data_IF_375892405642
#
_entry.id   IF_375892405642
#
_cell.length_a   1.000
_cell.length_b   1.000
_cell.length_c   1.000
_cell.angle_alpha   90.00
_cell.angle_beta   90.00
_cell.angle_gamma   90.00
#
_symmetry.space_group_name_H-M   'P 1'
#
loop_
_entity.id
_entity.type
_entity.pdbx_description
1 polymer ?
#
# COMPACT_ATOMS: atom_id res chain seq x y z
N UNK A 1 4.22 -55.63 -14.09
CA UNK A 1 4.27 -54.08 -13.76
C UNK A 1 2.99 -52.66 -13.38
N UNK A 2 2.30 -52.47 -12.76
CA UNK A 2 0.89 -51.46 -12.64
C UNK A 2 1.54 -50.39 -12.56
N UNK A 3 1.55 -49.95 -14.02
CA UNK A 3 1.94 -47.94 -14.34
C UNK A 3 0.80 -47.44 -13.23
N UNK A 4 1.01 -46.64 -12.13
CA UNK A 4 0.28 -45.90 -11.40
C UNK A 4 -0.10 -44.59 -11.55
N UNK A 5 -1.50 -44.72 -12.42
CA UNK A 5 -2.27 -42.99 -12.34
C UNK A 5 -2.08 -42.18 -11.56
N UNK A 6 -1.06 -41.41 -12.27
CA UNK A 6 -1.30 -39.91 -11.31
C UNK A 6 -2.89 -39.45 -10.87
N UNK A 7 -3.50 -39.50 -10.05
CA UNK A 7 -4.88 -38.76 -9.59
C UNK A 7 -4.15 -37.07 -9.74
N UNK A 8 -4.88 -36.63 -10.71
CA UNK A 8 -5.02 -35.42 -10.65
C UNK A 8 -6.49 -35.17 -10.02
N UNK A 9 -5.92 -33.86 -9.23
CA UNK A 9 -6.82 -33.36 -8.36
C UNK A 9 -7.45 -32.09 -8.70
N UNK A 10 -8.95 -32.78 -9.21
CA UNK A 10 -10.35 -31.97 -9.82
C UNK A 10 -10.52 -31.10 -8.64
N UNK A 11 -9.79 -29.58 -8.33
CA UNK A 11 -9.94 -28.30 -7.66
C UNK A 11 -10.88 -27.65 -8.26
N UNK A 12 -12.17 -28.00 -8.21
CA UNK A 12 -13.22 -27.18 -8.25
C UNK A 12 -13.69 -25.89 -7.75
N UNK A 13 -13.11 -24.90 -8.15
CA UNK A 13 -12.79 -23.78 -7.69
C UNK A 13 -14.48 -23.05 -7.41
N UNK A 14 -14.70 -23.24 -6.27
CA UNK A 14 -16.29 -22.19 -6.14
C UNK A 14 -15.64 -20.57 -5.96
N UNK A 15 -16.68 -19.60 -5.99
CA UNK A 15 -16.68 -18.74 -5.29
C UNK A 15 -16.87 -18.62 -3.35
N UNK A 16 -15.53 -17.79 -3.16
CA UNK A 16 -15.61 -17.93 -1.81
C UNK A 16 -15.48 -16.33 -1.36
N UNK A 17 -16.88 -16.56 0.13
CA UNK A 17 -16.85 -15.07 1.09
C UNK A 17 -15.35 -15.08 1.59
N UNK A 18 -14.62 -13.92 1.51
CA UNK A 18 -13.65 -13.20 2.05
C UNK A 18 -13.64 -11.91 2.75
N UNK A 19 -12.99 -12.09 3.95
CA UNK A 19 -13.07 -10.61 4.65
C UNK A 19 -11.85 -9.89 4.58
N UNK A 20 -12.09 -8.05 4.92
CA UNK A 20 -11.01 -7.50 4.54
C UNK A 20 -10.76 -7.06 5.26
N UNK A 21 -9.12 -7.37 5.77
CA UNK A 21 -8.04 -7.07 6.88
C UNK A 21 -8.07 -5.22 7.34
N UNK A 22 -8.75 -4.57 6.77
CA UNK A 22 -8.61 -2.95 7.24
C UNK A 22 -10.00 -2.86 6.99
N UNK A 23 -11.06 -3.02 6.41
CA UNK A 23 -12.05 -2.73 7.04
C UNK A 23 -13.47 -3.46 7.37
N UNK A 24 -13.23 -4.79 7.67
CA UNK A 24 -14.13 -5.73 7.92
C UNK A 24 -15.22 -6.38 7.10
N UNK A 25 -15.58 -5.38 5.94
CA UNK A 25 -15.89 -5.90 4.63
C UNK A 25 -16.19 -7.50 4.04
N UNK A 26 -16.97 -7.82 4.11
CA UNK A 26 -17.12 -9.16 3.18
C UNK A 26 -17.57 -8.98 1.81
N UNK A 27 -16.41 -9.70 0.72
CA UNK A 27 -16.59 -9.55 -0.22
C UNK A 27 -16.21 -10.92 -1.07
N UNK A 28 -16.67 -11.23 -2.35
CA UNK A 28 -16.87 -12.64 -3.00
C UNK A 28 -15.22 -12.46 -3.92
N UNK A 29 -14.32 -13.33 -3.63
CA UNK A 29 -13.43 -14.05 -4.50
C UNK A 29 -14.02 -14.99 -5.59
N UNK A 30 -14.01 -14.72 -6.82
CA UNK A 30 -14.76 -14.97 -7.55
C UNK A 30 -14.16 -16.00 -8.27
N UNK A 31 -14.62 -17.30 -8.45
CA UNK A 31 -14.06 -18.23 -9.77
C UNK A 31 -13.36 -17.82 -10.79
N UNK A 32 -13.72 -16.50 -11.91
CA UNK A 32 -13.12 -15.95 -12.39
C UNK A 32 -11.65 -15.35 -12.15
N UNK A 33 -11.61 -14.41 -10.90
CA UNK A 33 -10.72 -14.22 -10.41
C UNK A 33 -9.66 -14.96 -10.09
N UNK A 34 -10.10 -16.16 -9.46
CA UNK A 34 -8.98 -17.48 -9.21
C UNK A 34 -8.34 -17.78 -10.15
N UNK A 35 -9.17 -18.78 -11.20
CA UNK A 35 -9.05 -18.74 -13.04
C UNK A 35 -8.09 -17.88 -13.88
N UNK A 36 -7.74 -16.78 -13.67
CA UNK A 36 -6.91 -15.68 -14.19
C UNK A 36 -5.79 -15.78 -13.77
N UNK A 37 -5.43 -16.59 -12.44
CA UNK A 37 -3.77 -16.73 -12.23
C UNK A 37 -3.28 -17.64 -12.98
N UNK A 38 -3.25 -17.65 -14.36
CA UNK A 38 -2.83 -18.93 -15.18
C UNK A 38 -1.29 -18.31 -15.67
N UNK A 39 -0.46 -19.11 -14.95
CA UNK A 39 0.75 -19.66 -14.63
C UNK A 39 2.51 -18.57 -15.01
N UNK A 40 3.29 -19.04 -14.66
CA UNK A 40 4.18 -20.40 -13.73
C UNK A 40 4.62 -19.56 -12.14
N UNK A 41 5.06 -18.70 -12.17
CA UNK A 41 6.28 -18.33 -11.07
C UNK A 41 5.10 -18.41 -9.67
N UNK A 42 3.73 -18.76 -9.48
CA UNK A 42 2.64 -18.66 -9.32
C UNK A 42 2.37 -18.96 -7.83
N UNK A 43 3.19 -19.37 -6.88
CA UNK A 43 3.02 -19.59 -5.27
C UNK A 43 2.17 -18.67 -4.63
N UNK A 44 2.30 -16.94 -5.42
CA UNK A 44 1.91 -16.10 -5.16
C UNK A 44 0.11 -16.36 -5.25
N UNK A 45 -0.30 -16.80 -6.26
CA UNK A 45 -1.36 -16.22 -6.81
C UNK A 45 -2.66 -17.27 -6.56
N UNK A 46 -2.72 -18.01 -5.59
CA UNK A 46 -3.46 -18.53 -4.60
C UNK A 46 -3.49 -18.22 -3.24
N UNK A 47 -3.03 -16.85 -3.25
CA UNK A 47 -3.33 -16.14 -1.51
C UNK A 47 -4.91 -15.39 -1.46
N UNK A 48 -5.60 -15.88 -0.76
CA UNK A 48 -6.36 -14.89 -0.87
C UNK A 48 -6.41 -14.03 -0.67
N UNK A 49 -7.54 -13.39 -1.38
CA UNK A 49 -6.85 -11.42 -1.14
C UNK A 49 -7.43 -10.86 0.49
N UNK A 50 -6.58 -10.35 0.86
CA UNK A 50 -6.34 -9.88 2.30
C UNK A 50 -7.81 -8.63 2.30
N UNK A 51 -7.89 -7.53 1.07
CA UNK A 51 -8.31 -6.56 1.02
C UNK A 51 -9.84 -6.44 -0.16
N UNK A 52 -10.97 -5.94 0.47
CA UNK A 52 -11.62 -6.05 -0.92
C UNK A 52 -10.99 -5.13 -1.78
N UNK A 53 -11.92 -4.61 -2.94
CA UNK A 53 -11.89 -4.02 -4.15
C UNK A 53 -12.08 -2.56 -4.10
N UNK A 54 -12.27 -1.86 -2.67
CA UNK A 54 -12.91 -0.75 -2.12
C UNK A 54 -11.47 -0.43 -1.62
N UNK A 55 -10.82 -1.08 -0.81
CA UNK A 55 -9.38 -1.11 -0.02
C UNK A 55 -8.39 -1.39 -0.94
N UNK A 56 -8.34 -2.27 -1.71
CA UNK A 56 -7.12 -2.45 -2.91
C UNK A 56 -7.36 -1.01 -3.49
N UNK A 57 -8.33 -0.78 -3.95
CA UNK A 57 -7.79 0.41 -4.79
C UNK A 57 -7.14 1.80 -3.53
N UNK A 58 -7.77 1.86 -2.47
CA UNK A 58 -7.85 2.79 -1.63
C UNK A 58 -6.32 2.76 -0.79
N UNK A 59 -5.58 1.94 -0.85
CA UNK A 59 -4.40 1.04 -0.43
C UNK A 59 -3.33 1.52 -0.91
N UNK A 60 -2.38 2.26 -0.21
CA UNK A 60 -0.78 2.41 -1.23
C UNK A 60 -0.30 2.02 -2.22
N UNK A 61 0.54 1.62 -3.35
CA UNK A 61 1.14 0.97 -3.85
C UNK A 61 1.78 -0.05 -2.67
N UNK A 62 1.94 -1.39 -3.15
CA UNK A 62 3.01 -2.28 -2.03
C UNK A 62 4.32 -1.66 -1.95
N UNK A 63 4.57 -1.37 -0.43
CA UNK A 63 5.86 -0.81 0.06
C UNK A 63 5.82 0.79 0.13
N UNK A 64 5.15 1.52 -0.15
CA UNK A 64 4.52 2.85 0.33
C UNK A 64 3.51 2.92 1.14
N UNK A 65 3.89 4.01 2.50
CA UNK A 65 2.96 4.44 2.96
C UNK A 65 1.86 5.77 3.15
N UNK A 66 0.86 6.10 3.41
CA UNK A 66 0.23 7.49 3.50
C UNK A 66 0.52 8.03 4.83
N UNK A 67 1.52 9.25 5.16
CA UNK A 67 0.83 9.95 6.08
C UNK A 67 0.67 11.50 5.83
N UNK A 68 0.80 12.19 7.03
CA UNK A 68 0.18 13.76 7.58
C UNK A 68 1.72 14.11 7.73
N UNK A 69 1.70 15.13 6.69
CA UNK A 69 3.13 16.41 7.01
C UNK A 69 2.58 17.28 8.71
N UNK A 70 3.63 16.76 9.72
CA UNK A 70 3.73 17.54 10.69
C UNK A 70 3.90 19.10 10.61
N UNK A 71 4.79 19.27 10.37
CA UNK A 71 5.46 20.59 9.89
C UNK A 71 6.49 20.17 8.81
N UNK A 72 6.74 21.11 8.07
CA UNK A 72 7.96 21.34 6.60
C UNK A 72 8.23 22.84 7.14
N UNK A 73 9.93 22.52 6.64
CA UNK A 73 10.15 24.52 6.85
C UNK A 73 10.90 24.29 5.03
N UNK A 74 10.15 25.03 4.28
CA UNK A 74 10.30 25.36 3.19
C UNK A 74 11.71 25.98 2.63
N UNK A 75 12.44 26.63 4.06
CA UNK A 75 13.97 26.96 3.37
C UNK A 75 14.68 26.30 3.92
N UNK A 76 15.08 25.78 4.85
CA UNK A 76 16.08 24.54 4.84
C UNK A 76 15.48 23.03 4.29
N UNK A 77 14.64 22.86 3.76
CA UNK A 77 14.15 21.80 3.25
C UNK A 77 14.46 20.40 3.77
N UNK A 78 13.55 20.10 5.10
CA UNK A 78 13.42 19.29 6.05
C UNK A 78 12.08 19.32 6.52
N UNK A 79 11.17 18.44 6.80
CA UNK A 79 10.20 18.24 8.15
C UNK A 79 10.14 17.28 9.16
N UNK A 80 8.66 16.79 9.33
CA UNK A 80 8.47 15.27 9.43
C UNK A 80 7.05 15.14 9.14
N UNK A 81 6.99 13.74 8.94
CA UNK A 81 5.52 13.17 8.61
C UNK A 81 5.01 12.11 9.72
N UNK A 82 3.46 12.27 10.34
CA UNK A 82 3.51 11.33 11.00
C UNK A 82 2.24 9.98 10.25
N UNK A 83 3.12 9.06 10.79
CA UNK A 83 3.12 7.87 10.24
C UNK A 83 0.81 7.69 10.69
N UNK A 84 0.45 6.56 9.87
CA UNK A 84 -0.72 5.69 10.66
C UNK A 84 -0.56 5.44 12.18
N UNK A 85 0.58 4.81 12.40
CA UNK A 85 0.99 4.50 13.68
C UNK A 85 1.18 5.39 14.71
N UNK A 86 1.47 6.49 14.35
CA UNK A 86 1.64 7.50 15.35
C UNK A 86 2.97 8.16 15.37
N UNK A 87 4.00 7.53 14.55
CA UNK A 87 5.31 8.03 15.05
C UNK A 87 5.56 9.14 13.90
N UNK A 88 6.68 10.00 14.27
CA UNK A 88 7.15 10.89 13.46
C UNK A 88 8.48 10.44 12.43
N UNK A 89 8.02 10.45 11.04
CA UNK A 89 8.98 10.01 10.41
C UNK A 89 10.36 11.15 9.68
N UNK A 90 11.40 11.21 9.42
CA UNK A 90 11.70 12.21 9.07
C UNK A 90 11.80 12.50 7.31
N UNK A 91 11.37 13.92 7.14
CA UNK A 91 11.17 13.84 5.51
C UNK A 91 12.08 15.13 5.18
N UNK A 92 13.15 14.62 4.10
CA UNK A 92 14.28 15.51 3.47
C UNK A 92 13.45 16.03 1.91
N UNK A 93 13.58 17.19 1.76
CA UNK A 93 13.62 17.99 0.20
C UNK A 93 13.94 17.49 -0.62
N UNK A 94 15.15 16.33 -0.59
CA UNK A 94 15.82 15.76 -2.09
C UNK A 94 14.80 14.42 -2.18
N UNK A 95 13.84 13.93 -0.85
CA UNK A 95 13.52 13.45 -1.67
C UNK A 95 11.73 13.42 -2.21
N UNK A 96 11.05 14.83 -2.23
CA UNK A 96 9.93 15.12 -2.79
C UNK A 96 10.17 15.03 -4.34
N UNK A 97 8.75 14.37 -5.18
CA UNK A 97 8.60 14.30 -6.30
C UNK A 97 7.69 14.83 -6.65
N UNK A 98 7.97 16.11 -7.12
CA UNK A 98 7.36 16.77 -8.06
C UNK A 98 6.69 18.43 -7.24
N UNK A 99 6.64 17.88 -5.98
CA UNK A 99 6.71 19.30 -4.91
C UNK A 99 7.91 20.01 -4.32
N UNK A 100 7.56 21.24 -4.66
CA UNK A 100 8.85 22.19 -3.92
C UNK A 100 8.84 22.27 -2.53
N UNK A 101 8.23 22.44 -1.68
CA UNK A 101 7.66 22.02 -0.53
C UNK A 101 6.56 21.44 -0.44
N UNK A 102 6.42 21.39 1.64
CA UNK A 102 4.99 20.88 2.08
C UNK A 102 4.89 21.65 2.84
N UNK A 103 3.11 21.59 2.92
CA UNK A 103 2.71 22.23 4.28
C UNK A 103 1.91 21.28 5.52
N UNK A 104 1.88 21.81 6.66
CA UNK A 104 1.54 21.27 7.62
C UNK A 104 -0.32 20.47 7.43
N UNK A 105 -0.67 19.35 7.49
CA UNK A 105 -1.56 18.62 7.04
C UNK A 105 -1.83 18.12 5.24
N UNK A 106 -0.59 18.57 5.02
CA UNK A 106 -0.59 18.03 3.31
C UNK A 106 -1.05 15.99 3.88
N UNK A 107 -1.37 15.73 2.62
CA UNK A 107 -1.06 13.96 2.20
C UNK A 107 -0.50 13.66 1.52
N UNK A 108 0.52 13.02 1.84
CA UNK A 108 1.31 12.34 1.25
C UNK A 108 1.98 10.94 1.44
N UNK A 109 2.32 10.74 0.20
CA UNK A 109 2.65 9.23 -0.02
C UNK A 109 4.38 8.68 -0.37
N UNK A 110 4.38 8.24 0.51
CA UNK A 110 6.01 7.78 0.89
C UNK A 110 6.60 6.59 0.70
N UNK A 111 7.65 6.01 0.15
CA UNK A 111 8.19 4.55 0.71
C UNK A 111 9.28 4.77 2.67
N UNK A 112 9.69 3.74 3.06
CA UNK A 112 10.39 3.76 4.22
C UNK A 112 11.68 3.28 3.96
N UNK A 113 12.75 4.29 4.30
CA UNK A 113 14.17 3.20 3.89
C UNK A 113 14.68 4.04 5.24
N UNK A 114 15.58 3.13 5.75
CA UNK A 114 16.48 2.78 6.85
C UNK A 114 17.97 3.50 6.79
N UNK A 115 18.30 4.98 6.84
CA UNK A 115 19.52 5.59 6.94
C UNK A 115 20.08 4.98 8.68
N UNK A 116 21.57 5.51 8.23
CA UNK A 116 22.32 6.08 9.57
C UNK A 116 21.91 6.76 10.80
N UNK A 117 21.01 7.73 10.20
CA UNK A 117 20.23 8.71 11.31
C UNK A 117 19.00 7.99 11.71
N UNK A 118 18.26 6.86 11.23
CA UNK A 118 16.98 6.26 11.19
C UNK A 118 16.47 5.99 10.38
N UNK A 119 14.83 6.11 10.49
CA UNK A 119 13.59 5.77 9.71
C UNK A 119 13.37 7.38 8.81
N UNK A 120 13.57 7.21 7.47
CA UNK A 120 13.56 8.53 6.89
C UNK A 120 12.22 8.01 5.79
N UNK A 121 11.38 8.90 5.07
CA UNK A 121 10.76 9.05 4.13
C UNK A 121 11.46 9.22 2.56
N UNK A 122 11.16 8.18 1.99
CA UNK A 122 11.89 8.32 0.51
C UNK A 122 11.05 8.29 -0.45
N UNK A 123 11.43 8.81 -1.98
CA UNK A 123 10.19 9.07 -3.11
C UNK A 123 8.77 9.80 -2.71
N UNK A 124 8.98 10.80 -1.71
CA UNK A 124 7.56 11.30 -1.22
C UNK A 124 7.01 12.02 -2.20
N UNK A 125 5.86 12.09 -2.42
CA UNK A 125 5.14 12.29 -3.15
C UNK A 125 3.54 12.95 -2.64
N UNK A 126 3.45 14.41 -2.97
CA UNK A 126 2.01 15.03 -2.48
C UNK A 126 0.78 14.36 -3.14
N UNK A 127 -0.10 13.63 -2.54
CA UNK A 127 -1.55 13.61 -2.82
C UNK A 127 -2.81 14.61 -2.85
N UNK A 128 -2.52 15.66 -1.84
CA UNK A 128 -3.66 16.29 -1.69
C UNK A 128 -2.73 17.32 -0.68
N UNK A 129 -2.70 18.60 -0.97
CA UNK A 129 -2.74 19.76 0.04
C UNK A 129 -3.70 19.52 1.25
N UNK A 130 -3.49 20.03 2.28
CA UNK A 130 -4.03 20.62 3.56
C UNK A 130 -4.95 21.42 2.94
N UNK A 131 -5.88 21.49 2.83
CA UNK A 131 -7.62 22.20 2.41
C UNK A 131 -7.57 23.16 3.42
N UNK A 132 -6.69 24.51 3.52
CA UNK A 132 -6.63 25.27 4.67
C UNK A 132 -7.47 26.24 3.51
N UNK A 133 -9.28 25.88 3.98
CA UNK A 133 -10.00 26.67 3.82
C UNK A 133 -9.53 28.28 4.81
N UNK A 134 -8.64 28.96 4.36
CA UNK A 134 -8.24 30.40 4.28
C UNK A 134 -8.63 31.41 3.40
N UNK A 135 -10.54 31.64 3.77
CA UNK A 135 -11.15 32.63 3.12
C UNK A 135 -10.99 32.92 1.75
#
# INVERSE_FOLDING_TARGET
>A
MVKSKQAAASHTLTDEVCYCARCGVSFLWTIEEKNQAQWPEAEASLRRPTHCPGCRRALPAAGRERGLVKWYNGRKRFGFIIRPTGDDLFAHGSELKGARSLRPGDLVEFSRQTTEKGEAAHEIVLLQHADNEAQ
#
